data_IF_208439232678
#
_entry.id   IF_208439232678
#
_cell.length_a   1.000
_cell.length_b   1.000
_cell.length_c   1.000
_cell.angle_alpha   90.00
_cell.angle_beta   90.00
_cell.angle_gamma   90.00
#
_symmetry.space_group_name_H-M   'P 1'
#
loop_
_entity.id
_entity.type
_entity.pdbx_description
1 polymer ?
#
# COMPACT_ATOMS: atom_id res chain seq x y z
N UNK A 1 -14.75 -42.08 -25.49
CA UNK A 1 -15.22 -41.72 -24.61
C UNK A 1 -14.12 -42.05 -23.38
N UNK A 2 -13.02 -41.12 -22.93
CA UNK A 2 -12.21 -41.40 -22.04
C UNK A 2 -11.53 -40.00 -21.30
N UNK A 3 -11.83 -40.21 -20.08
CA UNK A 3 -11.62 -38.62 -19.14
C UNK A 3 -10.82 -39.12 -18.58
N UNK A 4 -9.69 -38.80 -18.58
CA UNK A 4 -8.66 -38.47 -17.75
C UNK A 4 -8.64 -37.24 -16.74
N UNK A 5 -7.90 -37.26 -15.47
CA UNK A 5 -8.00 -36.10 -14.64
C UNK A 5 -6.61 -35.92 -14.50
N UNK A 6 -6.69 -33.78 -14.49
CA UNK A 6 -5.92 -33.14 -13.70
C UNK A 6 -4.78 -32.58 -14.57
N UNK A 7 -4.92 -31.88 -15.53
CA UNK A 7 -4.13 -30.90 -16.57
C UNK A 7 -3.99 -29.93 -15.31
N UNK A 8 -2.35 -29.74 -15.17
CA UNK A 8 -1.35 -28.85 -14.90
C UNK A 8 -1.91 -28.10 -16.13
N UNK A 9 -2.30 -27.11 -16.34
CA UNK A 9 -1.95 -25.44 -17.02
C UNK A 9 -0.67 -24.89 -16.97
N UNK A 10 0.31 -25.50 -17.36
CA UNK A 10 1.57 -25.19 -17.40
C UNK A 10 1.59 -23.83 -18.64
N UNK A 11 1.67 -22.45 -18.40
CA UNK A 11 1.81 -21.28 -19.02
C UNK A 11 2.99 -20.97 -19.64
N UNK A 12 3.36 -21.72 -20.44
CA UNK A 12 5.07 -21.63 -21.25
C UNK A 12 4.96 -19.78 -21.60
N UNK A 13 5.31 -19.00 -20.83
CA UNK A 13 5.66 -17.62 -21.66
C UNK A 13 7.47 -17.49 -21.97
N UNK A 14 6.93 -17.87 -23.28
CA UNK A 14 8.39 -17.37 -23.81
C UNK A 14 9.05 -16.39 -23.70
N UNK A 15 10.17 -16.54 -23.09
CA UNK A 15 11.08 -15.55 -22.27
C UNK A 15 11.53 -14.43 -23.37
N UNK A 16 11.99 -14.93 -25.02
CA UNK A 16 12.37 -13.95 -25.80
C UNK A 16 12.59 -12.69 -25.88
N UNK A 17 11.56 -12.25 -25.24
CA UNK A 17 10.92 -10.29 -25.69
C UNK A 17 11.87 -9.73 -24.16
N UNK A 18 12.29 -10.27 -23.06
CA UNK A 18 12.42 -9.90 -22.05
C UNK A 18 14.37 -9.11 -21.80
N UNK A 19 14.86 -8.97 -23.44
CA UNK A 19 16.21 -8.63 -23.16
C UNK A 19 16.61 -7.16 -23.21
N UNK A 20 15.45 -6.29 -23.64
CA UNK A 20 16.27 -4.92 -23.87
C UNK A 20 14.95 -3.94 -22.73
N UNK A 21 15.09 -4.66 -21.70
CA UNK A 21 14.12 -3.68 -20.68
C UNK A 21 15.80 -2.76 -19.75
N UNK A 22 15.36 -1.27 -20.08
CA UNK A 22 16.51 -0.72 -19.17
C UNK A 22 16.44 -1.57 -17.54
N UNK A 23 17.49 -1.15 -17.18
CA UNK A 23 17.63 -1.71 -15.33
C UNK A 23 16.80 -0.81 -14.71
N UNK A 24 16.76 0.50 -14.87
CA UNK A 24 15.47 1.12 -14.39
C UNK A 24 13.97 0.43 -14.57
N UNK A 25 13.61 -0.07 -15.33
CA UNK A 25 12.81 -0.80 -15.77
C UNK A 25 12.50 -2.29 -14.93
N UNK A 26 13.77 -3.22 -15.36
CA UNK A 26 14.28 -4.16 -14.48
C UNK A 26 13.63 -4.74 -12.57
N UNK A 27 14.24 -2.94 -11.82
CA UNK A 27 13.59 -2.43 -10.76
C UNK A 27 12.42 -2.29 -10.22
N UNK A 28 11.55 -2.18 -11.55
CA UNK A 28 10.25 -1.82 -11.96
C UNK A 28 9.63 -3.25 -11.96
N UNK A 29 10.05 -4.12 -12.40
CA UNK A 29 9.37 -5.51 -12.92
C UNK A 29 9.57 -6.54 -11.81
N UNK A 30 8.15 -7.05 -11.23
CA UNK A 30 8.81 -7.78 -10.13
C UNK A 30 8.42 -9.32 -10.95
N UNK A 31 10.22 -10.15 -10.72
CA UNK A 31 10.21 -11.43 -11.56
C UNK A 31 9.80 -12.09 -10.78
N UNK A 32 8.47 -13.17 -10.49
CA UNK A 32 8.44 -14.44 -9.54
C UNK A 32 10.03 -14.88 -9.22
N UNK A 33 10.12 -14.96 -8.16
CA UNK A 33 11.13 -15.65 -7.03
C UNK A 33 11.20 -17.23 -7.19
N UNK A 34 12.11 -17.86 -8.34
CA UNK A 34 12.16 -19.07 -7.39
C UNK A 34 12.46 -20.06 -6.66
N UNK A 35 11.37 -20.32 -6.08
CA UNK A 35 11.45 -20.86 -4.47
C UNK A 35 11.93 -22.28 -4.66
N UNK A 36 13.07 -22.88 -4.18
CA UNK A 36 14.09 -23.85 -4.56
C UNK A 36 13.51 -24.96 -3.70
N UNK A 37 13.06 -24.74 -2.61
CA UNK A 37 11.76 -25.44 -1.45
C UNK A 37 10.72 -26.13 -1.99
N UNK A 38 9.94 -25.57 -2.70
CA UNK A 38 8.80 -25.96 -3.31
C UNK A 38 8.43 -25.49 -4.78
N UNK A 39 9.78 -25.62 -5.53
CA UNK A 39 10.22 -26.00 -7.19
C UNK A 39 9.38 -24.61 -7.74
N UNK A 40 9.14 -23.58 -7.39
CA UNK A 40 7.99 -23.06 -8.31
C UNK A 40 8.12 -21.68 -8.23
N UNK A 41 7.66 -21.04 -9.00
CA UNK A 41 7.97 -19.25 -8.88
C UNK A 41 6.74 -18.58 -8.14
N UNK A 42 7.26 -17.79 -7.05
CA UNK A 42 6.12 -17.80 -6.06
C UNK A 42 6.53 -15.71 -6.32
N UNK A 43 5.34 -14.96 -6.32
CA UNK A 43 5.36 -13.86 -5.95
C UNK A 43 5.31 -13.11 -4.27
N UNK A 44 6.13 -12.47 -4.35
CA UNK A 44 6.56 -11.44 -2.81
C UNK A 44 5.35 -10.78 -2.85
N UNK A 45 4.80 -11.06 -1.31
CA UNK A 45 4.01 -10.45 -1.19
C UNK A 45 4.47 -9.72 0.14
N UNK A 46 3.96 -8.28 0.06
CA UNK A 46 4.29 -7.41 1.09
C UNK A 46 2.88 -7.36 2.37
N UNK A 47 2.78 -7.79 3.59
CA UNK A 47 1.43 -7.77 4.15
C UNK A 47 1.39 -6.56 4.75
N UNK A 48 0.01 -5.81 3.73
CA UNK A 48 -0.90 -4.77 3.97
C UNK A 48 -1.34 -4.53 5.46
N UNK A 49 -1.33 -5.62 6.21
CA UNK A 49 -1.49 -5.08 7.50
C UNK A 49 -0.58 -5.08 8.19
N UNK A 50 0.81 -4.91 8.51
CA UNK A 50 1.85 -4.76 9.05
C UNK A 50 2.38 -3.27 8.63
N UNK A 51 2.14 -2.83 7.52
CA UNK A 51 2.09 -1.65 6.51
C UNK A 51 0.96 -0.51 7.11
N UNK A 52 -0.40 -0.76 7.15
CA UNK A 52 -1.28 -0.05 8.00
C UNK A 52 -0.74 0.02 9.55
N UNK A 53 -0.59 -0.58 10.44
CA UNK A 53 -0.52 -0.53 11.33
C UNK A 53 1.05 0.34 11.78
N UNK A 54 1.90 0.10 11.22
CA UNK A 54 3.19 0.58 11.16
C UNK A 54 2.79 2.33 10.71
N UNK A 55 2.31 2.41 9.97
CA UNK A 55 1.64 3.77 9.32
C UNK A 55 1.40 4.53 10.37
N UNK A 56 -0.25 3.87 11.01
CA UNK A 56 -0.81 4.41 12.45
C UNK A 56 0.32 5.19 13.39
N UNK A 57 1.27 3.95 13.89
CA UNK A 57 2.09 3.81 14.27
C UNK A 57 3.09 5.42 13.87
N UNK A 58 3.52 5.49 13.10
CA UNK A 58 4.62 6.78 12.37
C UNK A 58 3.54 7.94 12.78
N UNK A 59 2.16 8.19 12.29
CA UNK A 59 0.96 9.51 12.26
C UNK A 59 0.82 9.79 14.13
N UNK A 60 1.06 8.99 14.68
CA UNK A 60 1.29 9.07 15.83
C UNK A 60 2.23 9.48 16.90
N UNK A 61 3.59 9.06 16.16
CA UNK A 61 4.95 9.48 16.48
C UNK A 61 5.57 11.04 15.86
N UNK A 62 5.00 11.37 14.84
CA UNK A 62 4.91 12.24 14.07
C UNK A 62 6.24 12.08 13.31
N UNK A 63 6.52 13.01 12.40
CA UNK A 63 7.98 13.18 11.41
C UNK A 63 6.93 12.29 10.35
N UNK A 64 6.02 12.13 9.77
CA UNK A 64 5.35 11.61 8.57
C UNK A 64 5.41 13.03 7.58
N UNK A 65 5.68 12.61 6.33
CA UNK A 65 5.60 14.01 5.45
C UNK A 65 3.40 14.63 5.51
N UNK A 66 3.30 15.58 5.90
CA UNK A 66 1.73 15.90 6.02
C UNK A 66 0.95 15.11 7.10
N UNK A 67 1.48 14.63 8.04
CA UNK A 67 1.06 14.60 9.43
C UNK A 67 1.46 15.30 10.41
N UNK A 68 0.31 15.77 11.25
CA UNK A 68 0.87 16.44 12.84
C UNK A 68 0.72 15.62 13.43
N UNK A 69 1.13 15.00 14.66
CA UNK A 69 0.27 14.61 15.75
C UNK A 69 -0.34 15.51 16.59
N UNK A 70 -0.38 17.16 16.46
CA UNK A 70 -1.30 17.92 17.44
C UNK A 70 -2.73 17.67 16.45
N UNK A 71 -2.63 17.50 15.57
CA UNK A 71 -4.13 17.31 14.62
C UNK A 71 -4.80 16.60 15.41
N UNK A 72 -4.01 15.41 15.06
CA UNK A 72 -5.00 14.09 15.48
C UNK A 72 -5.11 13.87 17.16
N UNK A 73 -3.97 14.61 17.67
CA UNK A 73 -4.52 14.68 19.20
C UNK A 73 -5.44 15.26 19.34
N UNK A 74 -5.77 16.77 18.67
CA UNK A 74 -6.68 17.51 18.93
C UNK A 74 -8.13 16.53 18.61
N UNK A 75 -8.38 16.02 17.51
CA UNK A 75 -9.29 15.15 17.01
C UNK A 75 -9.89 14.30 18.34
N UNK A 76 -8.96 13.38 18.65
CA UNK A 76 -9.29 12.56 19.13
C UNK A 76 -9.61 12.73 21.20
N UNK A 77 -9.65 14.15 21.68
CA UNK A 77 -9.43 15.24 22.49
C UNK A 77 -11.32 15.57 22.03
N UNK A 78 -11.82 15.78 21.27
CA UNK A 78 -13.46 16.34 21.10
C UNK A 78 -14.43 14.87 21.70
N UNK A 79 -13.68 13.90 21.35
CA UNK A 79 -14.45 12.63 21.36
C UNK A 79 -15.88 12.59 20.42
N UNK A 80 -15.66 12.88 19.93
CA UNK A 80 -16.61 12.97 18.30
C UNK A 80 -17.28 11.73 17.46
N UNK A 81 -15.73 11.20 17.60
CA UNK A 81 -15.67 9.82 16.74
C UNK A 81 -14.46 8.71 17.86
N UNK A 82 -14.79 7.39 17.36
CA UNK A 82 -13.81 6.81 18.15
C UNK A 82 -12.69 6.73 18.28
N UNK A 83 -12.29 7.47 17.70
CA UNK A 83 -10.81 7.64 18.10
C UNK A 83 -10.30 8.60 19.01
N UNK A 84 -9.79 8.04 20.22
CA UNK A 84 -9.75 7.81 21.76
C UNK A 84 -8.00 8.94 21.68
N UNK A 85 -8.05 9.49 22.59
CA UNK A 85 -6.70 9.84 23.18
C UNK A 85 -5.42 8.76 23.50
N UNK A 86 -6.03 7.77 24.12
CA UNK A 86 -4.90 6.65 24.64
C UNK A 86 -4.62 5.77 23.20
N UNK A 87 -5.31 6.29 21.70
CA UNK A 87 -4.71 5.32 20.51
C UNK A 87 -4.00 6.31 20.08
N UNK A 88 -3.84 7.55 20.49
CA UNK A 88 -2.21 8.75 19.87
C UNK A 88 -1.39 8.75 21.02
N UNK A 89 -1.62 9.19 22.06
CA UNK A 89 -0.43 9.27 22.96
C UNK A 89 0.36 8.13 23.74
N UNK A 90 -0.73 7.28 23.92
CA UNK A 90 -0.24 5.93 24.59
C UNK A 90 0.25 5.03 23.52
N UNK A 91 -0.72 5.39 22.09
CA UNK A 91 0.07 4.03 20.91
C UNK A 91 -0.60 2.77 21.46
N UNK A 92 -1.98 2.98 22.13
CA UNK A 92 -2.27 0.94 22.40
C UNK A 92 -2.56 -0.06 21.32
N UNK A 93 -3.01 -1.12 21.65
CA UNK A 93 -2.53 -2.12 20.52
C UNK A 93 -1.39 -1.88 19.31
N UNK A 94 -0.24 -1.31 19.23
CA UNK A 94 0.71 -1.46 18.11
C UNK A 94 0.10 -2.07 16.90
N UNK A 95 -0.26 -3.24 17.18
CA UNK A 95 -0.48 -4.07 15.81
C UNK A 95 -2.13 -4.59 15.42
N UNK A 96 -2.64 -3.88 16.22
CA UNK A 96 -4.33 -4.20 16.05
C UNK A 96 -4.74 -3.17 14.60
N UNK A 97 -5.13 -4.04 13.57
CA UNK A 97 -5.83 -3.43 11.99
C UNK A 97 -7.39 -2.62 12.31
N UNK A 98 -8.14 -3.42 13.72
CA UNK A 98 -9.21 -2.43 14.08
C UNK A 98 -9.02 -0.93 14.51
N UNK A 99 -7.72 -0.58 15.42
CA UNK A 99 -7.50 0.48 15.86
C UNK A 99 -7.09 1.39 14.75
N UNK A 100 -6.26 0.78 13.98
CA UNK A 100 -5.83 1.03 12.48
C UNK A 100 -6.96 2.33 11.74
N UNK A 101 -7.78 1.02 11.42
CA UNK A 101 -8.86 1.40 10.67
C UNK A 101 -9.73 2.44 11.58
N UNK A 102 -9.75 2.71 12.49
CA UNK A 102 -10.58 3.64 13.43
C UNK A 102 -9.64 5.17 13.67
N UNK A 103 -8.12 5.10 13.59
CA UNK A 103 -7.36 6.20 12.81
C UNK A 103 -7.66 6.69 11.83
N UNK A 104 -8.07 5.61 10.76
CA UNK A 104 -8.10 6.59 9.19
C UNK A 104 -9.40 6.51 8.62
N UNK A 105 -10.30 6.44 9.57
CA UNK A 105 -11.56 6.46 9.06
C UNK A 105 -11.96 7.92 8.87
N UNK A 106 -14.00 7.49 7.98
CA UNK A 106 -13.88 8.61 7.25
C UNK A 106 -14.56 10.08 8.57
N UNK A 107 -14.73 9.35 9.67
CA UNK A 107 -15.27 10.48 10.96
C UNK A 107 -14.10 11.16 11.89
N UNK A 108 -12.75 10.44 11.41
CA UNK A 108 -11.63 11.03 11.68
C UNK A 108 -11.18 12.51 10.84
N UNK A 109 -11.41 11.77 9.48
CA UNK A 109 -10.81 12.88 8.39
C UNK A 109 -11.82 13.82 8.48
N UNK A 110 -13.27 13.81 8.61
CA UNK A 110 -14.42 15.16 8.45
C UNK A 110 -14.42 15.65 10.23
N UNK A 111 -13.82 15.01 10.74
CA UNK A 111 -13.17 16.05 12.34
C UNK A 111 -11.80 16.76 12.15
N UNK A 112 -10.71 16.49 10.95
CA UNK A 112 -9.63 16.81 10.63
C UNK A 112 -10.60 18.44 10.12
N UNK A 113 -11.37 18.14 9.11
CA UNK A 113 -11.65 19.07 8.50
C UNK A 113 -12.36 20.21 8.95
N UNK A 114 -13.02 19.70 9.94
CA UNK A 114 -14.06 20.75 10.95
C UNK A 114 -13.31 21.62 11.68
N UNK A 115 -11.84 21.34 12.19
CA UNK A 115 -11.08 21.67 13.56
C UNK A 115 -10.33 22.53 12.28
N UNK A 116 -10.30 23.01 11.20
CA UNK A 116 -9.74 23.71 10.07
C UNK A 116 -7.84 22.97 9.81
N UNK A 117 -7.82 21.91 9.94
CA UNK A 117 -6.84 21.07 9.32
C UNK A 117 -6.84 20.90 7.85
N UNK A 118 -7.15 22.05 7.63
CA UNK A 118 -7.68 21.60 6.03
C UNK A 118 -6.37 21.83 4.90
N UNK A 119 -5.06 22.54 5.32
CA UNK A 119 -3.96 23.11 4.90
C UNK A 119 -3.03 22.04 4.28
N UNK A 120 -2.49 20.94 5.61
CA UNK A 120 -1.23 20.47 5.56
C UNK A 120 -1.66 18.98 5.69
N UNK A 121 -2.32 18.85 4.74
CA UNK A 121 -1.75 17.45 3.66
C UNK A 121 -2.11 15.94 4.72
N UNK A 122 -2.76 15.85 6.23
CA UNK A 122 -3.37 14.97 6.64
C UNK A 122 -4.87 14.69 6.35
N UNK A 123 -5.85 15.35 5.50
CA UNK A 123 -6.94 14.89 5.22
C UNK A 123 -6.51 13.77 4.16
N UNK A 124 -6.06 14.27 2.85
CA UNK A 124 -5.36 13.38 1.66
C UNK A 124 -4.41 11.74 2.56
N UNK A 125 -4.05 12.65 3.54
CA UNK A 125 -3.25 10.64 4.20
C UNK A 125 -4.13 9.73 4.71
N UNK A 126 -5.03 10.59 5.41
CA UNK A 126 -6.43 9.18 5.88
C UNK A 126 -7.15 8.73 4.55
N UNK A 127 -7.54 9.50 3.69
CA UNK A 127 -8.58 9.32 2.28
C UNK A 127 -7.24 7.49 1.60
N UNK A 128 -6.28 8.58 1.67
CA UNK A 128 -4.97 7.60 0.92
C UNK A 128 -5.06 6.47 1.50
N UNK A 129 -4.74 6.51 2.68
CA UNK A 129 -4.77 4.97 3.47
C UNK A 129 -6.02 4.16 3.14
N UNK A 130 -7.00 4.85 3.61
CA UNK A 130 -8.20 4.11 3.26
C UNK A 130 -8.77 3.60 2.17
N UNK A 131 -8.34 4.24 0.63
CA UNK A 131 -8.29 3.92 0.01
C UNK A 131 -7.52 3.01 -0.40
N UNK A 132 -6.11 3.09 -0.44
CA UNK A 132 -5.41 1.78 -0.57
C UNK A 132 -5.52 0.65 0.17
N UNK A 133 -5.81 0.40 1.62
CA UNK A 133 -6.62 -0.54 2.29
C UNK A 133 -7.61 -1.63 1.62
N UNK A 134 -8.76 -0.43 1.26
CA UNK A 134 -9.92 -1.48 0.92
C UNK A 134 -9.55 -2.04 -0.58
N UNK A 135 -8.76 -1.15 -1.08
CA UNK A 135 -8.02 -1.89 -2.30
C UNK A 135 -7.24 -3.20 -2.30
N UNK A 136 -6.58 -3.95 -1.37
CA UNK A 136 -6.10 -4.42 -0.56
C UNK A 136 -7.08 -5.36 -0.24
N UNK A 137 -8.23 -5.18 0.86
CA UNK A 137 -8.49 -6.30 1.77
C UNK A 137 -9.62 -6.19 1.54
N UNK A 138 -10.86 -5.76 0.75
CA UNK A 138 -12.09 -5.64 0.29
C UNK A 138 -12.30 -6.50 -1.13
N UNK A 139 -13.18 -7.65 -0.98
CA UNK A 139 -13.29 -8.58 -2.13
C UNK A 139 -14.29 -7.63 -2.68
N UNK A 140 -14.47 -8.33 -4.06
CA UNK A 140 -15.49 -7.62 -5.19
C UNK A 140 -15.10 -6.55 -5.58
N UNK A 141 -14.23 -5.44 -5.26
CA UNK A 141 -13.42 -4.71 -6.40
C UNK A 141 -12.56 -5.21 -7.66
N UNK A 142 -12.96 -4.76 -8.65
CA UNK A 142 -12.59 -4.88 -10.09
C UNK A 142 -11.16 -4.53 -10.00
N UNK A 143 -9.72 -5.07 -10.40
CA UNK A 143 -8.25 -4.69 -10.34
C UNK A 143 -8.36 -3.66 -11.13
N UNK A 144 -9.23 -2.79 -12.18
CA UNK A 144 -9.61 -1.76 -12.81
C UNK A 144 -9.16 -0.33 -11.73
N UNK A 145 -10.50 -0.45 -10.80
CA UNK A 145 -10.74 0.27 -9.47
C UNK A 145 -9.75 -0.21 -8.52
N UNK A 146 -9.31 -0.90 -7.93
CA UNK A 146 -7.97 -1.00 -6.99
C UNK A 146 -6.92 -0.69 -7.54
N UNK A 147 -6.50 -0.60 -8.97
CA UNK A 147 -5.12 0.50 -9.49
C UNK A 147 -5.83 1.86 -9.09
N UNK A 148 -7.05 2.78 -9.63
CA UNK A 148 -7.58 3.71 -9.28
C UNK A 148 -7.39 4.31 -8.12
N UNK A 149 -7.67 3.77 -6.81
CA UNK A 149 -7.76 3.72 -5.09
C UNK A 149 -6.55 3.75 -4.75
N UNK A 150 -5.47 2.87 -5.46
CA UNK A 150 -3.70 2.99 -4.94
C UNK A 150 -2.87 4.23 -5.27
N UNK A 151 -3.57 4.78 -6.76
CA UNK A 151 -2.63 6.04 -7.29
C UNK A 151 -2.70 6.70 -6.50
N UNK A 152 -3.64 7.92 -5.89
CA UNK A 152 -3.01 8.59 -4.64
C UNK A 152 -2.24 8.69 -4.03
N UNK A 153 -2.02 6.87 -3.09
CA UNK A 153 -0.59 6.92 -2.55
C UNK A 153 0.65 7.03 -3.09
N UNK A 154 0.35 6.68 -3.96
CA UNK A 154 1.20 6.45 -4.89
C UNK A 154 2.12 7.92 -5.32
N UNK A 155 1.16 8.74 -5.90
CA UNK A 155 1.81 10.02 -6.41
C UNK A 155 2.00 10.42 -5.33
N UNK A 156 1.45 10.15 -3.92
CA UNK A 156 2.06 11.07 -2.46
C UNK A 156 3.46 10.39 -2.17
N UNK A 157 3.71 9.44 -2.61
CA UNK A 157 5.06 8.68 -1.92
C UNK A 157 6.07 8.95 -3.13
N UNK A 158 5.85 8.95 -4.11
CA UNK A 158 6.81 9.56 -5.20
C UNK A 158 7.06 11.14 -5.50
N UNK A 159 6.25 11.87 -4.61
CA UNK A 159 6.73 13.15 -4.75
C UNK A 159 7.80 13.81 -4.29
N UNK A 160 8.56 12.92 -3.80
CA UNK A 160 9.63 13.18 -2.85
C UNK A 160 10.94 12.24 -3.13
N UNK A 161 10.64 11.17 -3.90
CA UNK A 161 11.62 10.34 -4.29
C UNK A 161 12.15 11.34 -4.91
N UNK A 162 13.53 10.93 -4.93
CA UNK A 162 14.81 11.37 -5.93
C UNK A 162 14.87 9.70 -6.82
N UNK A 163 14.79 10.11 -7.83
CA UNK A 163 14.61 8.16 -8.91
C UNK A 163 16.32 8.29 -8.73
N UNK A 164 17.14 9.11 -9.31
CA UNK A 164 18.56 9.55 -9.32
C UNK A 164 19.15 8.40 -8.04
N UNK A 165 18.82 8.47 -7.04
CA UNK A 165 19.48 8.13 -5.96
C UNK A 165 18.53 6.48 -4.86
N UNK A 166 17.90 5.87 -6.43
CA UNK A 166 17.45 4.43 -5.94
C UNK A 166 18.34 3.34 -5.73
N UNK A 167 18.24 2.52 -4.86
CA UNK A 167 17.46 2.37 -3.61
C UNK A 167 17.59 3.54 -2.64
N UNK A 168 16.60 4.54 -2.36
CA UNK A 168 16.87 5.41 -1.27
C UNK A 168 17.59 5.01 0.03
N UNK A 169 18.87 6.18 0.49
CA UNK A 169 19.21 5.75 1.07
C UNK A 169 19.36 5.64 2.87
N UNK A 170 18.61 4.73 3.62
CA UNK A 170 18.25 4.54 5.07
C UNK A 170 16.78 3.50 5.34
N UNK A 171 15.99 4.35 5.69
CA UNK A 171 14.66 3.45 6.21
C UNK A 171 13.91 4.03 5.62
N UNK A 172 13.76 5.56 5.48
CA UNK A 172 12.77 6.93 5.75
C UNK A 172 13.10 7.43 4.29
N UNK A 173 11.67 7.91 3.51
CA UNK A 173 11.73 9.04 2.60
C UNK A 173 10.84 9.67 2.63
N UNK A 174 11.33 11.03 3.20
CA UNK A 174 10.11 12.35 3.97
C UNK A 174 9.35 11.70 5.02
N UNK A 175 10.05 10.88 5.81
CA UNK A 175 9.10 10.20 7.19
C UNK A 175 8.44 8.75 6.21
N UNK A 176 8.00 8.72 5.28
CA UNK A 176 6.90 7.27 4.80
C UNK A 176 8.02 5.83 4.54
N UNK A 177 8.00 5.07 5.38
CA UNK A 177 8.41 3.94 5.45
C UNK A 177 9.00 3.26 3.76
N UNK A 178 10.19 2.94 3.50
CA UNK A 178 10.74 2.52 2.38
C UNK A 178 9.81 1.19 1.94
N UNK A 179 9.70 -0.21 3.14
CA UNK A 179 8.78 -0.98 2.52
C UNK A 179 7.18 -0.34 2.14
N UNK A 180 7.12 0.68 2.15
CA UNK A 180 5.35 1.04 1.91
C UNK A 180 5.59 1.48 0.78
N UNK A 181 6.64 1.79 0.44
CA UNK A 181 7.16 3.17 -1.14
C UNK A 181 7.25 1.20 -1.99
N UNK A 182 7.75 0.35 -1.83
CA UNK A 182 8.04 -0.91 -2.37
C UNK A 182 6.71 -1.26 -2.42
N UNK A 183 6.33 -1.55 -1.39
CA UNK A 183 4.79 -2.16 -1.62
C UNK A 183 4.20 -1.46 -2.69
N UNK A 184 3.72 -0.32 -2.36
CA UNK A 184 2.54 0.74 -3.06
C UNK A 184 3.46 0.39 -4.96
N UNK A 185 4.45 0.14 -4.91
CA UNK A 185 5.34 0.16 -6.47
C UNK A 185 4.79 -1.11 -7.12
N UNK A 186 5.37 -2.18 -6.26
CA UNK A 186 4.83 -3.97 -6.80
C UNK A 186 3.57 -3.48 -6.73
N UNK A 187 2.70 -3.31 -5.95
CA UNK A 187 1.01 -4.06 -6.10
C UNK A 187 0.72 -3.53 -7.69
N UNK A 188 1.16 -2.52 -7.96
CA UNK A 188 0.70 -2.01 -9.62
C UNK A 188 0.63 -2.82 -10.86
N UNK A 189 2.13 -2.84 -10.51
CA UNK A 189 3.20 -3.88 -11.87
C UNK A 189 2.31 -5.40 -11.89
N UNK A 190 2.05 -5.98 -10.51
CA UNK A 190 1.22 -7.35 -10.47
C UNK A 190 0.02 -7.15 -10.78
N UNK A 191 -1.08 -6.49 -10.75
CA UNK A 191 -2.11 -6.15 -11.11
C UNK A 191 -2.52 -5.86 -13.12
N UNK A 192 -1.54 -4.88 -13.72
CA UNK A 192 -1.33 -4.94 -14.79
C UNK A 192 -0.55 -5.93 -15.80
N UNK A 193 0.32 -6.72 -14.83
CA UNK A 193 0.51 -8.30 -15.90
C UNK A 193 -0.17 -9.21 -15.46
N UNK A 194 -1.30 -9.33 -14.31
CA UNK A 194 -2.59 -10.25 -14.34
C UNK A 194 -3.24 -9.91 -15.46
N UNK A 195 -3.64 -8.46 -15.87
CA UNK A 195 -4.39 -8.21 -17.02
C UNK A 195 -4.16 -8.43 -18.34
N UNK A 196 -2.62 -8.15 -19.34
CA UNK A 196 -2.20 -8.55 -20.19
C UNK A 196 -2.42 -9.94 -20.17
N UNK A 197 -2.06 -11.21 -19.26
CA UNK A 197 -2.82 -12.25 -19.19
C UNK A 197 -3.59 -12.98 -19.47
N UNK A 198 -4.61 -12.06 -19.17
CA UNK A 198 -6.58 -12.37 -19.14
C UNK A 198 -6.94 -12.34 -20.61
N UNK A 199 -6.07 -11.80 -21.57
CA UNK A 199 -6.11 -11.36 -22.75
C UNK A 199 -5.97 -12.11 -23.85
N UNK A 200 -5.27 -13.30 -23.35
CA UNK A 200 -4.97 -14.64 -24.25
C UNK A 200 -5.46 -15.79 -24.15
N UNK A 201 -6.42 -16.06 -23.23
CA UNK A 201 -7.54 -16.97 -22.60
C UNK A 201 -9.01 -16.81 -23.40
N UNK A 202 -9.23 -16.31 -24.56
CA UNK A 202 -10.55 -16.75 -25.26
C UNK A 202 -9.95 -16.96 -26.78
#
# INVERSE_FOLDING_TARGET
>A
MMITPKGKLTVNIKIEHIKKISWISSIYLHIPAYSARRRQYEVSCIDSSHLLTRMRRKCCKGGLDGCSNTAWLTVAKYGRTNFTVAMTECIIDQMSVPTALTHFSESAELELIRNGYVREAELPVCRDFRQWWKSEDDPGISARNRIQMRLPLRRRLLRNLNLGQFPPQGMFVAGWPNQLLEAVMLQLLLNHKRYNLNYRIF
#
